data_IF_431523665839
#
_entry.id   IF_431523665839
#
_cell.length_a   1.000
_cell.length_b   1.000
_cell.length_c   1.000
_cell.angle_alpha   90.00
_cell.angle_beta   90.00
_cell.angle_gamma   90.00
#
_symmetry.space_group_name_H-M   'P 1'
#
loop_
_entity.id
_entity.type
_entity.pdbx_description
1 polymer ?
#
# COMPACT_ATOMS: atom_id res chain seq x y z
N UNK A 1 1.98 15.10 -18.29
CA UNK A 1 0.31 14.68 -17.81
C UNK A 1 0.68 14.44 -16.54
N UNK A 2 1.35 13.32 -15.82
CA UNK A 2 1.06 13.09 -14.78
C UNK A 2 1.81 13.67 -13.43
N UNK A 3 3.35 14.42 -13.51
CA UNK A 3 2.96 15.57 -13.13
C UNK A 3 2.17 16.68 -12.67
N UNK A 4 1.29 16.98 -13.76
CA UNK A 4 0.49 18.34 -13.34
C UNK A 4 -1.05 18.00 -12.77
N UNK A 5 -1.16 16.37 -12.63
CA UNK A 5 -2.12 15.47 -11.69
C UNK A 5 -1.75 15.74 -10.38
N UNK A 6 -0.82 15.20 -10.23
CA UNK A 6 -0.34 14.98 -9.08
C UNK A 6 0.45 16.38 -8.69
N UNK A 7 0.36 17.00 -8.89
CA UNK A 7 0.36 18.88 -8.13
C UNK A 7 -0.92 19.35 -7.71
N UNK A 8 -1.82 18.87 -8.67
CA UNK A 8 -3.06 19.42 -8.36
C UNK A 8 -3.47 18.79 -7.23
N UNK A 9 -3.12 17.41 -7.19
CA UNK A 9 -3.67 16.35 -6.05
C UNK A 9 -3.35 16.89 -4.55
N UNK A 10 -1.91 17.29 -4.26
CA UNK A 10 -1.02 17.77 -3.28
C UNK A 10 -2.41 19.42 -3.21
N UNK A 11 -2.17 20.37 -3.84
CA UNK A 11 -3.06 21.02 -3.74
C UNK A 11 -4.24 20.84 -2.92
N UNK A 12 -5.25 19.95 -3.07
CA UNK A 12 -6.42 19.35 -2.88
C UNK A 12 -6.44 18.67 -1.29
N UNK A 13 -4.75 17.75 -1.14
CA UNK A 13 -4.94 17.29 -0.16
C UNK A 13 -3.91 17.78 1.27
N UNK A 14 -4.01 19.41 0.99
CA UNK A 14 -3.13 20.65 1.58
C UNK A 14 -3.49 20.77 2.91
N UNK A 15 -3.14 20.82 4.26
CA UNK A 15 -3.77 20.95 4.99
C UNK A 15 -4.61 19.93 5.70
N UNK A 16 -4.82 18.81 4.87
CA UNK A 16 -5.67 17.79 5.42
C UNK A 16 -4.90 16.59 6.11
N UNK A 17 -5.41 15.68 6.36
CA UNK A 17 -4.50 14.02 7.07
C UNK A 17 -4.33 13.55 6.28
N UNK A 18 -4.90 14.03 5.14
CA UNK A 18 -5.00 12.29 3.80
C UNK A 18 -3.43 12.83 3.29
N UNK A 19 -2.57 11.38 3.26
CA UNK A 19 -1.34 11.77 2.69
C UNK A 19 -1.20 11.24 1.22
N UNK A 20 -0.74 11.66 0.32
CA UNK A 20 -0.88 11.93 -0.82
C UNK A 20 0.35 10.98 -1.62
N UNK A 21 0.45 9.34 -2.12
CA UNK A 21 1.52 8.71 -2.54
C UNK A 21 1.19 8.44 -4.22
N UNK A 22 2.48 8.67 -4.60
CA UNK A 22 2.33 8.38 -5.96
C UNK A 22 2.60 6.85 -6.17
N UNK A 23 2.11 6.63 -7.05
CA UNK A 23 2.20 4.57 -7.75
C UNK A 23 3.97 5.00 -8.60
N UNK A 24 4.97 3.89 -8.12
CA UNK A 24 5.70 3.74 -8.92
C UNK A 24 6.76 4.72 -9.28
N UNK A 25 6.30 6.02 -9.48
CA UNK A 25 7.05 7.69 -9.74
C UNK A 25 7.82 8.09 -8.61
N UNK A 26 8.43 7.70 -7.75
CA UNK A 26 9.03 8.30 -6.65
C UNK A 26 9.58 9.82 -7.26
N UNK A 27 10.29 9.74 -7.79
CA UNK A 27 11.15 10.94 -9.33
C UNK A 27 9.56 11.89 -9.12
N UNK A 28 8.55 11.96 -9.52
CA UNK A 28 7.61 12.39 -9.88
C UNK A 28 6.84 13.23 -8.36
N UNK A 29 6.66 12.29 -7.47
CA UNK A 29 6.32 12.27 -5.94
C UNK A 29 7.17 13.43 -5.39
N UNK A 30 8.26 13.40 -5.51
CA UNK A 30 9.45 14.28 -4.73
C UNK A 30 9.22 15.70 -5.72
N UNK A 31 9.44 15.64 -6.83
CA UNK A 31 9.02 16.53 -7.30
C UNK A 31 7.82 17.77 -7.43
N UNK A 32 6.83 16.91 -7.25
CA UNK A 32 5.99 17.56 -6.98
C UNK A 32 5.61 17.93 -5.50
N UNK A 33 5.97 17.93 -4.98
CA UNK A 33 5.76 17.50 -3.03
C UNK A 33 5.10 16.52 -2.41
N UNK A 34 4.39 15.72 -3.44
CA UNK A 34 3.77 14.56 -2.56
C UNK A 34 4.44 13.80 -1.49
N UNK A 35 3.70 13.02 -0.40
CA UNK A 35 4.05 12.74 0.96
C UNK A 35 5.12 11.77 0.76
N UNK A 36 4.39 10.81 -0.10
CA UNK A 36 5.46 9.35 -0.62
C UNK A 36 4.98 9.22 -2.02
N UNK A 37 5.60 7.53 -2.48
CA UNK A 37 5.32 6.98 -2.62
C UNK A 37 5.04 4.95 -2.52
N UNK A 38 4.37 4.71 -3.51
CA UNK A 38 3.84 3.45 -3.48
C UNK A 38 4.05 1.95 -4.39
N UNK A 39 5.54 2.06 -4.03
CA UNK A 39 5.96 0.62 -5.08
C UNK A 39 5.49 -1.02 -5.11
N UNK A 40 5.24 -1.47 -6.09
CA UNK A 40 4.79 -2.69 -6.58
C UNK A 40 6.29 -3.37 -6.95
N UNK A 41 5.91 -4.98 -7.27
CA UNK A 41 6.83 -5.92 -7.25
C UNK A 41 8.00 -5.87 -8.62
N UNK A 42 7.50 -4.86 -9.00
CA UNK A 42 8.20 -4.53 -10.47
C UNK A 42 9.26 -3.25 -10.36
N UNK A 43 8.84 -1.81 -9.32
CA UNK A 43 9.35 -1.17 -8.70
C UNK A 43 11.20 -1.48 -8.27
N UNK A 44 11.29 0.02 -8.07
CA UNK A 44 12.73 0.42 -7.70
C UNK A 44 12.60 -0.56 -6.31
N UNK A 45 13.37 -1.13 -5.11
CA UNK A 45 13.94 -1.74 -4.14
C UNK A 45 13.29 -0.72 -3.51
N UNK A 46 12.53 -0.86 -1.72
CA UNK A 46 12.57 0.74 -1.02
C UNK A 46 13.62 1.27 -0.14
N UNK A 47 14.51 0.02 -0.18
CA UNK A 47 16.13 0.61 0.03
C UNK A 47 16.69 1.55 -0.74
N UNK A 48 16.72 1.42 -1.62
CA UNK A 48 16.75 2.87 -2.82
C UNK A 48 16.34 4.22 -2.74
N UNK A 49 14.97 4.00 -3.01
CA UNK A 49 14.02 4.85 -2.50
C UNK A 49 14.50 5.57 -1.01
N UNK A 50 14.60 4.62 0.11
CA UNK A 50 14.45 5.16 1.03
C UNK A 50 16.01 6.62 1.00
N UNK A 51 17.31 5.66 0.20
CA UNK A 51 18.46 6.55 0.58
C UNK A 51 18.33 7.85 -0.44
N UNK A 52 17.53 7.66 -1.72
CA UNK A 52 17.53 8.43 -2.43
C UNK A 52 16.08 9.98 -1.82
N UNK A 53 15.72 9.74 -1.00
CA UNK A 53 14.62 10.57 -0.50
C UNK A 53 14.60 10.67 0.56
N UNK A 54 15.04 10.02 1.58
CA UNK A 54 15.41 10.52 3.12
C UNK A 54 14.19 9.89 3.85
N UNK A 55 14.26 10.20 5.58
CA UNK A 55 13.59 9.68 6.33
C UNK A 55 12.13 9.88 6.47
N UNK A 56 11.77 11.44 5.81
CA UNK A 56 10.13 12.01 5.59
C UNK A 56 9.56 11.75 4.85
N UNK A 57 10.40 10.47 3.78
CA UNK A 57 9.31 10.73 2.52
C UNK A 57 8.68 9.38 2.73
N UNK A 58 7.26 8.49 2.68
CA UNK A 58 6.71 7.79 3.18
C UNK A 58 6.92 6.93 1.87
N UNK A 59 7.35 5.66 2.21
CA UNK A 59 7.39 4.51 1.47
C UNK A 59 6.07 3.14 1.90
N UNK A 60 4.82 3.23 0.54
CA UNK A 60 4.16 1.52 0.91
C UNK A 60 4.61 1.02 -0.05
N UNK A 61 4.42 -0.34 0.30
CA UNK A 61 5.07 -1.60 -0.54
C UNK A 61 4.06 -2.81 -1.01
N UNK A 62 3.69 -2.64 -1.81
CA UNK A 62 2.76 -4.24 -2.31
C UNK A 62 3.79 -5.44 -2.36
N UNK A 63 2.96 -6.07 -1.51
CA UNK A 63 3.47 -7.59 -0.80
C UNK A 63 2.48 -8.95 -1.38
N UNK A 64 2.78 -9.99 -1.46
CA UNK A 64 2.01 -10.88 -1.85
C UNK A 64 2.30 -12.38 -0.82
N UNK A 65 3.86 -11.84 -0.23
CA UNK A 65 4.38 -13.28 0.82
C UNK A 65 5.13 -12.71 1.59
N UNK A 66 5.54 -13.32 3.08
CA UNK A 66 5.92 -12.91 4.00
C UNK A 66 6.99 -12.60 3.71
N UNK A 67 8.11 -13.10 2.89
CA UNK A 67 9.33 -13.02 2.85
C UNK A 67 9.33 -11.38 1.69
N UNK A 68 8.04 -10.97 1.37
CA UNK A 68 8.56 -10.09 0.27
C UNK A 68 8.32 -8.47 1.31
N UNK A 69 7.48 -8.72 2.15
CA UNK A 69 7.12 -8.15 3.86
C UNK A 69 7.93 -7.69 4.56
N UNK A 70 9.35 -8.95 4.58
CA UNK A 70 10.34 -9.04 5.39
C UNK A 70 11.00 -8.08 4.80
N UNK A 71 11.30 -8.14 3.26
CA UNK A 71 12.40 -7.26 2.78
C UNK A 71 11.55 -6.03 2.27
N UNK A 72 10.82 -5.62 2.38
CA UNK A 72 9.90 -4.08 2.30
C UNK A 72 10.40 -3.13 3.62
N UNK A 73 10.16 -4.08 4.70
CA UNK A 73 10.66 -3.13 6.04
C UNK A 73 11.68 -3.00 6.05
N UNK A 74 12.28 -4.27 6.14
CA UNK A 74 14.32 -3.78 6.56
C UNK A 74 14.71 -2.96 5.46
N UNK A 75 14.12 -2.47 3.98
CA UNK A 75 14.92 -1.88 3.30
C UNK A 75 14.08 -0.41 3.44
N UNK A 76 13.37 -0.34 4.71
CA UNK A 76 12.98 0.88 5.25
C UNK A 76 11.87 1.34 4.41
N UNK A 77 11.14 0.60 4.32
CA UNK A 77 9.15 0.85 4.06
C UNK A 77 8.70 1.38 4.98
N UNK A 78 7.77 2.18 4.88
CA UNK A 78 6.80 2.66 6.26
C UNK A 78 5.77 1.93 6.63
N UNK A 79 5.17 1.09 5.19
CA UNK A 79 3.89 -0.07 5.76
C UNK A 79 4.26 -0.11 4.39
N UNK A 80 3.08 -1.37 5.13
CA UNK A 80 3.05 -2.83 3.09
C UNK A 80 1.88 -2.76 3.04
N UNK A 81 1.08 -3.17 2.08
CA UNK A 81 -0.35 -3.62 1.59
C UNK A 81 -0.07 -4.75 1.47
N UNK A 82 -0.82 -5.96 1.85
CA UNK A 82 -0.29 -7.44 1.66
C UNK A 82 -1.88 -7.67 1.08
N UNK A 83 -1.68 -8.70 0.17
CA UNK A 83 -2.97 -9.43 -0.55
C UNK A 83 -2.43 -9.66 -1.87
N UNK A 84 -3.90 -10.53 -2.51
CA UNK A 84 -5.08 -10.55 -2.13
C UNK A 84 -5.27 -10.96 -0.98
N UNK A 85 -6.33 -10.59 -0.06
CA UNK A 85 -6.59 -11.19 1.28
C UNK A 85 -7.76 -11.99 0.88
N UNK A 86 -8.47 -11.98 0.07
CA UNK A 86 -10.24 -11.83 -0.36
C UNK A 86 -9.90 -11.93 -1.89
N UNK A 87 -11.20 -13.03 -2.28
CA UNK A 87 -11.45 -13.40 -3.49
C UNK A 87 -11.75 -11.71 -4.22
N UNK A 88 -11.16 -11.74 -5.63
CA UNK A 88 -11.28 -10.33 -6.49
C UNK A 88 -10.65 -10.71 -7.81
N UNK A 89 -12.21 -10.45 -8.43
CA UNK A 89 -12.28 -10.39 -10.06
C UNK A 89 -10.85 -9.81 -10.62
N UNK A 90 -10.36 -8.79 -10.27
CA UNK A 90 -9.23 -8.46 -10.71
C UNK A 90 -8.08 -9.23 -10.72
N UNK A 91 -7.98 -10.03 -9.82
CA UNK A 91 -6.87 -10.65 -9.20
C UNK A 91 -6.76 -12.42 -10.14
N UNK A 92 -8.07 -12.98 -10.17
CA UNK A 92 -8.34 -14.26 -10.20
C UNK A 92 -7.38 -15.11 -11.39
N UNK A 93 -6.28 -13.95 -12.33
CA UNK A 93 -5.99 -14.68 -13.24
C UNK A 93 -4.50 -14.95 -12.69
N UNK A 94 -4.41 -14.07 -11.20
CA UNK A 94 -2.76 -14.58 -10.69
C UNK A 94 -2.94 -15.22 -9.71
N UNK A 95 -3.79 -16.18 -9.23
CA UNK A 95 -4.27 -17.16 -8.53
C UNK A 95 -5.47 -17.09 -7.29
N UNK A 96 -4.83 -17.70 -6.29
CA UNK A 96 -6.11 -17.99 -5.31
C UNK A 96 -5.33 -16.54 -4.09
N UNK A 97 -6.60 -16.08 -3.26
CA UNK A 97 -5.83 -15.54 -1.90
C UNK A 97 -5.17 -15.61 -0.69
N UNK A 98 -4.24 -14.41 -0.94
CA UNK A 98 -3.68 -15.18 0.40
C UNK A 98 -4.50 -15.60 1.55
N UNK A 99 -5.37 -15.25 1.76
CA UNK A 99 -6.07 -15.82 3.23
C UNK A 99 -6.29 -14.63 4.29
N UNK A 100 -6.76 -15.25 5.50
CA UNK A 100 -6.31 -13.87 6.70
C UNK A 100 -5.33 -14.79 7.69
N UNK A 101 -5.92 -16.25 7.26
CA UNK A 101 -4.44 -17.22 8.25
C UNK A 101 -2.70 -16.60 7.26
N UNK A 102 -2.54 -16.79 6.60
CA UNK A 102 -1.38 -15.71 5.86
C UNK A 102 -1.11 -14.21 6.24
N UNK A 103 -2.24 -13.73 6.43
CA UNK A 103 -2.41 -11.92 6.64
C UNK A 103 -1.94 -12.05 8.28
N UNK A 104 -2.29 -12.91 9.33
CA UNK A 104 -2.25 -12.90 10.43
C UNK A 104 -1.07 -13.82 10.73
N UNK A 105 -0.41 -14.00 10.07
CA UNK A 105 1.16 -14.90 9.93
C UNK A 105 2.09 -13.52 9.60
N UNK A 106 2.15 -13.15 8.99
CA UNK A 106 2.67 -11.51 8.41
C UNK A 106 2.26 -10.69 9.31
N UNK A 107 1.47 -9.80 9.55
CA UNK A 107 1.22 -9.57 10.97
C UNK A 107 2.26 -9.80 12.14
N UNK A 108 1.89 -11.04 12.16
CA UNK A 108 2.72 -11.56 14.14
C UNK A 108 3.95 -11.53 13.64
N UNK A 109 4.29 -11.70 12.18
CA UNK A 109 6.33 -11.80 12.10
C UNK A 109 6.28 -10.20 12.21
N UNK A 110 5.64 -9.13 11.56
CA UNK A 110 6.36 -7.77 11.50
C UNK A 110 5.90 -7.27 12.40
N UNK A 111 5.75 -7.67 14.24
CA UNK A 111 5.09 -6.73 14.80
C UNK A 111 5.52 -5.60 15.15
N UNK A 112 4.61 -4.32 15.34
CA UNK A 112 4.49 -3.09 15.28
C UNK A 112 4.95 -2.32 14.18
N UNK A 113 4.93 -3.10 12.66
CA UNK A 113 5.27 -2.91 11.45
C UNK A 113 3.68 -2.66 10.91
N UNK A 114 3.64 -1.74 10.24
CA UNK A 114 2.09 -1.26 9.54
C UNK A 114 1.73 -2.10 8.75
N UNK A 115 1.07 -3.07 8.41
CA UNK A 115 0.28 -4.00 7.75
C UNK A 115 -1.07 -3.55 7.17
N UNK A 116 -1.43 -3.63 5.99
CA UNK A 116 -2.83 -2.73 5.43
C UNK A 116 -3.19 -4.28 4.39
N UNK A 117 -4.27 -4.77 4.61
CA UNK A 117 -4.71 -5.87 4.01
C UNK A 117 -5.87 -5.50 2.89
N UNK A 118 -5.40 -6.08 1.63
CA UNK A 118 -6.02 -5.64 0.03
C UNK A 118 -6.58 -6.72 -0.54
N UNK A 119 -7.57 -6.55 -1.41
CA UNK A 119 -8.15 -7.42 -2.43
C UNK A 119 -9.26 -8.13 -1.31
N UNK A 120 -10.22 -7.64 -2.51
CA UNK A 120 -11.18 -8.55 -1.52
C UNK A 120 -12.64 -7.60 -0.51
N UNK A 121 -11.52 -7.02 -0.15
CA UNK A 121 -11.93 -6.30 1.44
C UNK A 121 -13.50 -5.53 0.98
N UNK A 122 -13.93 -5.78 2.01
CA UNK A 122 -15.87 -5.14 2.01
C UNK A 122 -15.74 -4.88 3.49
N UNK A 123 -16.98 -3.75 3.84
CA UNK A 123 -16.93 -3.55 5.15
C UNK A 123 -17.81 -4.59 5.87
N UNK A 124 -18.25 -5.87 5.27
CA UNK A 124 -18.80 -6.98 6.50
C UNK A 124 -17.49 -7.84 6.30
N UNK A 125 -16.38 -7.82 5.22
CA UNK A 125 -15.16 -8.69 6.12
C UNK A 125 -14.53 -8.00 6.57
N UNK A 126 -14.25 -6.65 6.47
CA UNK A 126 -13.13 -5.95 7.23
C UNK A 126 -12.19 -6.18 8.83
N UNK A 127 -13.62 -6.44 9.57
CA UNK A 127 -13.21 -6.81 11.07
C UNK A 127 -12.51 -7.90 11.06
N UNK A 128 -12.55 -8.86 10.15
CA UNK A 128 -11.48 -10.26 9.85
C UNK A 128 -10.33 -9.73 10.09
N UNK A 129 -9.70 -8.43 9.41
CA UNK A 129 -8.47 -8.08 8.45
C UNK A 129 -7.96 -7.28 9.58
N UNK A 130 -9.11 -6.83 10.68
CA UNK A 130 -8.28 -6.32 12.00
C UNK A 130 -7.94 -7.21 12.84
N UNK A 131 -8.85 -8.43 13.15
CA UNK A 131 -8.69 -9.78 14.11
C UNK A 131 -7.53 -10.68 13.86
N UNK A 132 -6.63 -10.41 12.38
CA UNK A 132 -6.21 -11.54 11.59
C UNK A 132 -4.84 -10.13 12.16
N UNK A 133 -4.84 -9.06 12.46
CA UNK A 133 -3.63 -7.78 13.29
C UNK A 133 -3.02 -7.08 11.89
N UNK A 134 -4.15 -6.33 10.98
CA UNK A 134 -3.86 -5.76 10.26
C UNK A 134 -3.98 -4.24 10.40
N UNK A 135 -3.13 -3.09 10.77
CA UNK A 135 -3.31 -1.79 10.59
C UNK A 135 -4.26 -0.94 10.12
N UNK A 136 -4.77 -1.51 8.97
CA UNK A 136 -6.01 -1.03 8.10
C UNK A 136 -5.92 -1.83 7.05
N UNK A 137 -7.09 -1.41 5.91
CA UNK A 137 -7.05 -1.93 4.77
C UNK A 137 -7.48 -0.91 3.49
N UNK A 138 -6.62 -1.33 2.11
CA UNK A 138 -6.70 -0.79 1.37
C UNK A 138 -7.75 -1.17 0.00
N UNK A 139 -8.34 -0.45 -0.84
CA UNK A 139 -9.66 -0.47 -1.65
C UNK A 139 -9.79 0.57 -2.88
N UNK A 140 -9.77 -0.32 -3.86
CA UNK A 140 -10.11 0.51 -5.18
C UNK A 140 -11.68 0.43 -5.74
N UNK A 141 -12.52 -0.45 -5.51
CA UNK A 141 -13.76 -0.35 -5.86
C UNK A 141 -14.25 0.26 -4.50
N UNK A 142 -14.58 0.45 -3.89
CA UNK A 142 -15.21 1.25 -2.48
C UNK A 142 -15.30 2.83 -3.08
N UNK A 143 -14.24 3.08 -3.28
CA UNK A 143 -14.06 4.84 -3.96
C UNK A 143 -14.78 4.74 -5.56
N UNK A 144 -15.05 3.68 -6.45
CA UNK A 144 -15.52 3.76 -7.46
C UNK A 144 -17.27 3.44 -7.54
N UNK A 145 -17.76 3.39 -6.78
CA UNK A 145 -18.96 2.97 -6.50
C UNK A 145 -19.71 4.07 -6.55
N UNK A 146 -19.70 5.28 -6.69
CA UNK A 146 -20.05 6.53 -6.86
C UNK A 146 -20.59 7.00 -8.13
N UNK A 147 -19.75 6.02 -8.73
CA UNK A 147 -20.04 6.69 -10.46
C UNK A 147 -20.83 6.11 -11.30
N UNK A 148 -22.50 5.64 -11.36
CA UNK A 148 -23.21 5.07 -11.90
C UNK A 148 -24.71 6.29 -12.26
#
# INVERSE_FOLDING_TARGET
MLYALVCRAVEITRGSSTRLLVNDRFDVALAAGADGVHLTSVSLPARVVREACGAEFLIGVSTHALREARLARDGGADFVVFGPVFETESKRAYGPPQGLLELQRVTNELQGFPVLAIGGVTLDNAESCYAAGASGFAGISWFNAGTK
#
